data_IF_609986884581
#
_entry.id   IF_609986884581
#
_cell.length_a   1.000
_cell.length_b   1.000
_cell.length_c   1.000
_cell.angle_alpha   90.00
_cell.angle_beta   90.00
_cell.angle_gamma   90.00
#
_symmetry.space_group_name_H-M   'P 1'
#
loop_
_entity.id
_entity.type
_entity.pdbx_description
1 polymer ?
#
# COMPACT_ATOMS: atom_id res chain seq x y z
N UNK A 1 -29.10 31.61 11.11
CA UNK A 1 -29.87 32.16 9.94
C UNK A 1 -31.19 32.53 9.43
N UNK A 2 -32.41 32.03 10.39
CA UNK A 2 -33.50 32.39 10.12
C UNK A 2 -33.66 33.79 10.47
N UNK A 3 -33.72 33.80 12.01
CA UNK A 3 -33.02 35.05 12.72
C UNK A 3 -32.70 36.47 11.72
N UNK A 4 -31.46 36.15 10.98
CA UNK A 4 -30.81 37.01 10.39
C UNK A 4 -31.41 38.11 9.17
N UNK A 5 -32.29 36.73 8.54
CA UNK A 5 -33.17 36.91 7.55
C UNK A 5 -33.99 37.66 7.96
N UNK A 6 -34.84 37.70 8.75
CA UNK A 6 -35.83 38.31 9.47
C UNK A 6 -35.47 39.56 9.84
N UNK A 7 -34.19 40.29 9.70
CA UNK A 7 -33.90 41.74 10.26
C UNK A 7 -33.09 42.18 9.58
N UNK A 8 -32.75 41.33 8.44
CA UNK A 8 -32.03 42.31 7.18
C UNK A 8 -32.40 41.93 5.90
N UNK A 9 -33.37 40.89 5.87
CA UNK A 9 -34.34 41.30 4.54
C UNK A 9 -33.66 40.19 3.03
N UNK A 10 -32.14 40.50 3.00
CA UNK A 10 -31.25 39.89 2.02
C UNK A 10 -29.91 39.33 3.00
N UNK A 11 -29.75 38.29 2.70
CA UNK A 11 -28.08 37.28 2.89
C UNK A 11 -27.46 37.44 1.83
N UNK A 12 -26.38 38.12 1.81
CA UNK A 12 -25.31 38.25 0.66
C UNK A 12 -24.12 37.11 0.91
N UNK A 13 -23.79 36.09 -0.38
CA UNK A 13 -23.16 35.34 -0.35
C UNK A 13 -22.13 35.71 -1.12
N UNK A 14 -20.04 35.64 -0.36
CA UNK A 14 -19.23 35.34 -0.73
C UNK A 14 -18.96 34.37 -0.91
N UNK A 15 -17.96 34.02 -1.86
CA UNK A 15 -17.51 32.75 -2.45
C UNK A 15 -16.09 33.23 -2.78
N UNK A 16 -15.22 33.07 -1.96
CA UNK A 16 -13.81 33.23 -2.08
C UNK A 16 -12.53 32.05 -1.79
N UNK A 17 -11.94 32.14 -3.01
CA UNK A 17 -10.78 30.68 -3.34
C UNK A 17 -9.52 31.38 -2.59
N UNK A 18 -8.74 30.46 -1.94
CA UNK A 18 -7.66 30.55 -1.04
C UNK A 18 -6.38 29.99 -1.99
N UNK A 19 -5.39 30.89 -1.47
CA UNK A 19 -4.46 30.71 -2.31
C UNK A 19 -3.27 30.07 -1.37
N UNK A 20 -2.03 28.99 -1.56
CA UNK A 20 -1.30 29.59 -0.83
C UNK A 20 0.15 30.99 -0.89
N UNK A 21 0.22 31.48 0.23
CA UNK A 21 1.75 31.99 0.12
C UNK A 21 2.63 31.74 -0.45
N UNK A 22 4.00 32.15 -0.97
CA UNK A 22 4.94 31.80 -1.65
C UNK A 22 6.27 31.25 -0.42
N UNK A 23 5.81 31.78 0.67
CA UNK A 23 6.41 31.62 1.94
C UNK A 23 5.47 32.00 3.45
N UNK A 24 5.91 31.38 4.44
CA UNK A 24 5.44 31.69 5.43
C UNK A 24 5.13 32.94 6.31
N UNK A 25 4.48 33.79 6.90
CA UNK A 25 4.37 35.22 7.21
C UNK A 25 4.20 34.96 9.15
N UNK A 26 5.17 35.29 9.47
CA UNK A 26 4.63 35.93 10.98
C UNK A 26 3.70 36.60 11.37
N UNK A 27 2.94 36.89 12.06
CA UNK A 27 1.74 37.95 12.15
C UNK A 27 1.86 38.40 13.65
N UNK A 28 1.54 39.39 13.71
CA UNK A 28 1.56 39.61 15.69
C UNK A 28 0.34 39.37 15.78
N UNK A 29 0.58 38.59 17.30
CA UNK A 29 -0.90 38.32 17.79
C UNK A 29 -1.98 39.11 18.38
N UNK A 30 -2.27 40.24 17.75
CA UNK A 30 -3.35 41.09 18.09
C UNK A 30 -4.26 40.72 18.10
N UNK A 31 -5.44 40.95 19.22
CA UNK A 31 -6.79 40.46 19.34
C UNK A 31 -7.86 41.11 18.50
N UNK A 32 -7.66 41.45 17.43
CA UNK A 32 -9.02 41.96 16.78
C UNK A 32 -9.63 41.28 16.30
N UNK A 33 -10.89 40.16 16.41
CA UNK A 33 -11.51 39.45 16.01
C UNK A 33 -11.75 39.05 14.73
N UNK A 34 -11.54 40.13 13.74
CA UNK A 34 -12.28 40.28 12.46
C UNK A 34 -11.23 40.60 11.14
N UNK A 35 -9.82 41.01 11.35
CA UNK A 35 -8.73 40.95 10.52
C UNK A 35 -7.56 41.42 10.99
N UNK A 36 -6.52 40.82 10.78
CA UNK A 36 -5.05 40.90 11.07
C UNK A 36 -4.74 41.76 10.17
N UNK A 37 -3.86 42.54 10.71
CA UNK A 37 -3.06 43.53 9.54
C UNK A 37 -1.92 42.95 9.19
N UNK A 38 -1.40 43.12 7.60
CA UNK A 38 -0.01 42.01 7.26
C UNK A 38 1.19 43.25 7.69
N UNK A 39 2.49 43.06 8.20
CA UNK A 39 3.45 43.68 8.46
C UNK A 39 4.51 44.52 7.99
N UNK A 40 3.55 44.14 5.97
CA UNK A 40 4.06 44.61 5.24
C UNK A 40 4.05 44.41 4.26
N UNK A 41 3.30 45.39 2.76
CA UNK A 41 2.67 44.72 1.51
C UNK A 41 3.34 43.53 0.94
N UNK A 42 2.11 42.32 0.51
CA UNK A 42 2.84 40.93 -0.08
C UNK A 42 2.63 41.23 -1.14
N UNK A 43 3.37 40.74 -2.73
CA UNK A 43 3.31 40.14 -3.65
C UNK A 43 2.54 39.32 -4.03
N UNK A 44 1.26 38.83 -4.25
CA UNK A 44 0.75 37.29 -4.20
C UNK A 44 0.20 37.14 -5.98
N UNK A 45 0.29 35.60 -6.10
CA UNK A 45 0.23 35.19 -7.36
C UNK A 45 -0.78 34.10 -7.22
N UNK A 46 -1.89 34.35 -7.96
CA UNK A 46 -2.75 33.17 -8.42
C UNK A 46 -2.35 31.87 -8.76
N UNK A 47 -0.77 31.44 -8.49
CA UNK A 47 -0.94 30.19 -9.58
C UNK A 47 -0.69 29.27 -8.86
N UNK A 48 -1.14 29.31 -7.18
CA UNK A 48 -0.65 28.19 -6.26
C UNK A 48 -2.23 28.32 -5.50
N UNK A 49 -3.56 27.99 -6.17
CA UNK A 49 -4.91 28.10 -5.20
C UNK A 49 -4.68 26.08 -4.56
N UNK A 50 -5.59 26.78 -3.41
CA UNK A 50 -5.46 25.70 -2.81
C UNK A 50 -6.11 24.42 -2.70
N UNK A 51 -7.77 24.86 -4.01
CA UNK A 51 -8.37 23.89 -4.73
C UNK A 51 -8.23 24.25 -6.23
N UNK A 52 -8.32 23.05 -6.97
CA UNK A 52 -8.30 23.45 -8.52
C UNK A 52 -9.41 24.35 -9.02
N UNK A 53 -9.31 25.03 -10.31
CA UNK A 53 -10.14 25.71 -10.69
C UNK A 53 -11.63 24.97 -11.03
N UNK A 54 -11.15 23.52 -11.01
CA UNK A 54 -12.60 22.84 -11.33
C UNK A 54 -13.41 22.52 -10.26
N UNK A 55 -12.51 22.04 -9.32
CA UNK A 55 -13.17 21.79 -7.74
C UNK A 55 -13.81 22.91 -7.40
N UNK A 56 -13.18 24.42 -7.35
CA UNK A 56 -14.11 25.26 -6.49
C UNK A 56 -15.17 25.49 -7.27
N UNK A 57 -15.08 25.51 -9.03
CA UNK A 57 -16.26 25.59 -9.77
C UNK A 57 -17.22 25.11 -9.18
N UNK A 58 -16.85 23.33 -9.51
CA UNK A 58 -18.12 22.31 -8.96
C UNK A 58 -18.42 22.86 -7.47
N UNK A 59 -17.81 23.33 -6.43
CA UNK A 59 -17.87 23.60 -4.88
C UNK A 59 -18.92 24.46 -4.93
N UNK A 60 -18.59 25.86 -5.67
CA UNK A 60 -19.33 26.85 -5.67
C UNK A 60 -20.83 26.66 -6.29
N UNK A 61 -20.62 25.71 -7.49
CA UNK A 61 -21.99 25.25 -7.74
C UNK A 61 -22.98 24.42 -6.73
N UNK A 62 -22.61 23.37 -6.03
CA UNK A 62 -23.07 22.57 -4.94
C UNK A 62 -23.62 23.68 -3.59
N UNK A 63 -22.56 24.90 -3.68
CA UNK A 63 -23.50 26.01 -2.75
C UNK A 63 -24.21 26.65 -2.41
N UNK A 64 -24.45 27.15 -4.02
CA UNK A 64 -25.17 27.61 -5.35
C UNK A 64 -26.52 27.07 -4.94
N UNK A 65 -26.29 26.02 -5.08
CA UNK A 65 -27.78 25.13 -5.23
C UNK A 65 -28.37 24.23 -4.30
N UNK A 66 -27.75 24.48 -2.92
CA UNK A 66 -27.66 23.56 -2.06
C UNK A 66 -27.23 22.26 -2.04
N UNK A 67 -26.54 21.74 -3.03
CA UNK A 67 -26.75 19.94 -3.15
C UNK A 67 -25.51 19.44 -2.40
N UNK A 68 -25.89 18.55 -2.04
CA UNK A 68 -24.57 17.56 -1.21
C UNK A 68 -23.62 17.67 -1.62
N UNK A 69 -22.80 17.26 -0.80
CA UNK A 69 -21.22 17.06 -1.40
C UNK A 69 -21.00 15.71 -1.81
N UNK A 70 -20.58 15.32 -3.58
CA UNK A 70 -20.54 14.19 -4.07
C UNK A 70 -20.04 12.72 -3.39
N UNK A 71 -19.22 12.97 -2.46
CA UNK A 71 -18.98 11.72 -1.75
C UNK A 71 -18.97 12.36 -0.16
N UNK A 72 -20.07 12.70 0.81
CA UNK A 72 -20.16 13.32 2.19
C UNK A 72 -19.85 12.42 2.81
N UNK A 73 -19.83 11.26 2.87
CA UNK A 73 -19.41 10.32 3.39
C UNK A 73 -17.75 10.07 4.33
N UNK A 74 -17.08 10.02 2.72
CA UNK A 74 -15.44 10.45 2.46
C UNK A 74 -15.39 11.71 3.10
N UNK A 75 -15.85 12.74 3.03
CA UNK A 75 -15.55 13.92 3.55
C UNK A 75 -15.45 14.08 5.09
N UNK A 76 -16.55 13.43 5.64
CA UNK A 76 -16.57 12.81 7.08
C UNK A 76 -15.54 12.03 7.63
N UNK A 77 -15.24 11.14 7.11
CA UNK A 77 -14.11 9.90 7.28
C UNK A 77 -12.84 10.98 6.85
N UNK A 78 -12.87 12.14 6.43
CA UNK A 78 -11.19 12.41 5.97
C UNK A 78 -11.31 13.68 6.95
N UNK A 79 -12.67 14.41 7.84
CA UNK A 79 -12.48 15.40 8.86
C UNK A 79 -12.45 14.44 10.01
N UNK A 80 -12.78 13.28 10.03
CA UNK A 80 -12.32 12.34 11.57
C UNK A 80 -10.92 11.78 11.63
N UNK A 81 -10.27 11.53 10.59
CA UNK A 81 -9.02 11.13 10.03
C UNK A 81 -8.39 12.51 11.11
N UNK A 82 -8.12 13.48 9.80
CA UNK A 82 -7.55 14.69 10.06
C UNK A 82 -7.30 15.12 11.69
N UNK A 83 -8.45 14.61 12.45
CA UNK A 83 -8.63 14.96 13.47
C UNK A 83 -8.05 14.11 14.86
N UNK A 84 -7.12 12.57 13.99
CA UNK A 84 -6.14 12.00 14.75
C UNK A 84 -5.22 12.76 14.79
N UNK A 85 -4.47 12.71 15.79
CA UNK A 85 -2.99 12.78 16.53
C UNK A 85 -2.28 11.33 16.23
N UNK A 86 -2.78 10.84 14.81
CA UNK A 86 -1.71 9.50 14.80
C UNK A 86 -0.91 9.67 13.40
N UNK A 87 0.42 9.56 13.59
CA UNK A 87 1.36 9.49 11.95
C UNK A 87 0.74 8.69 10.93
N UNK A 88 0.56 6.85 11.53
CA UNK A 88 -0.38 6.07 10.50
C UNK A 88 -1.06 6.32 10.11
N UNK A 89 -2.42 7.53 10.04
CA UNK A 89 -3.04 8.12 9.21
C UNK A 89 -2.89 8.92 8.51
N UNK A 90 -1.92 9.24 8.42
CA UNK A 90 -1.51 10.47 7.28
C UNK A 90 -1.12 9.75 5.78
N UNK A 91 -1.40 8.77 5.67
CA UNK A 91 -1.11 8.47 4.21
C UNK A 91 -2.71 8.01 4.13
N UNK A 92 -3.93 7.65 4.62
CA UNK A 92 -5.12 7.44 4.22
C UNK A 92 -5.40 8.71 4.10
N UNK A 93 -5.22 9.88 5.02
CA UNK A 93 -5.44 11.07 4.86
C UNK A 93 -5.19 11.80 3.61
N UNK A 94 -4.32 11.77 3.29
CA UNK A 94 -3.57 12.74 1.55
C UNK A 94 -4.13 11.51 0.40
N UNK A 95 -4.38 9.81 0.92
CA UNK A 95 -4.83 9.71 -0.38
C UNK A 95 -6.54 9.96 -0.39
N UNK A 96 -7.16 10.11 0.74
CA UNK A 96 -9.34 10.73 0.41
C UNK A 96 -8.61 12.20 0.28
N UNK A 97 -7.74 13.13 0.44
CA UNK A 97 -7.50 14.49 0.19
C UNK A 97 -7.63 14.28 -1.93
N UNK A 98 -6.48 13.45 -2.11
CA UNK A 98 -6.54 13.24 -3.10
C UNK A 98 -7.51 13.05 -4.61
N UNK A 99 -8.41 12.01 -3.69
CA UNK A 99 -9.30 11.18 -4.14
C UNK A 99 -10.93 12.74 -4.64
N UNK A 100 -10.78 13.04 -3.52
CA UNK A 100 -11.94 14.19 -3.00
C UNK A 100 -11.34 15.61 -3.63
N UNK A 101 -9.89 15.67 -4.40
CA UNK A 101 -9.05 16.53 -5.42
C UNK A 101 -9.26 18.12 -4.35
N UNK A 102 -9.05 17.45 -3.08
CA UNK A 102 -8.46 19.08 -1.95
C UNK A 102 -6.76 18.90 -2.50
N UNK A 103 -6.26 17.74 -3.07
CA UNK A 103 -4.68 17.84 -2.69
C UNK A 103 -4.32 17.87 -4.54
N UNK A 104 -3.72 18.84 -4.94
CA UNK A 104 -3.27 18.53 -6.55
C UNK A 104 -2.02 18.34 -6.62
N UNK A 105 -1.31 16.70 -6.11
CA UNK A 105 -0.40 16.39 -6.46
C UNK A 105 -1.00 15.45 -7.70
N UNK A 106 -0.36 15.05 -8.84
CA UNK A 106 -0.46 14.90 -9.72
C UNK A 106 -0.30 13.38 -9.85
N UNK A 107 -1.44 12.54 -10.25
CA UNK A 107 -1.52 11.13 -10.22
C UNK A 107 -0.67 10.35 -10.34
N UNK A 108 0.62 10.93 -11.73
CA UNK A 108 1.73 10.48 -12.21
C UNK A 108 2.97 10.39 -11.42
N UNK A 109 2.91 11.11 -10.14
CA UNK A 109 4.18 11.01 -9.87
C UNK A 109 5.19 9.70 -8.50
N UNK A 110 3.52 8.81 -8.53
CA UNK A 110 3.30 8.15 -7.20
C UNK A 110 3.73 6.29 -8.05
N UNK A 111 3.27 6.47 -9.12
CA UNK A 111 2.92 5.13 -10.08
C UNK A 111 4.20 4.71 -10.38
N UNK A 112 5.50 5.11 -10.86
CA UNK A 112 6.10 5.09 -12.04
C UNK A 112 8.04 5.40 -10.95
N UNK A 113 8.11 5.40 -9.50
CA UNK A 113 8.94 5.89 -8.99
C UNK A 113 9.20 4.33 -7.26
N UNK A 114 9.32 3.32 -8.09
CA UNK A 114 9.83 2.19 -6.84
C UNK A 114 10.89 2.73 -6.36
N UNK A 115 11.05 2.64 -5.16
CA UNK A 115 12.78 3.11 -4.15
C UNK A 115 13.59 2.01 -4.93
N UNK A 116 14.51 3.32 -5.92
CA UNK A 116 15.70 2.82 -6.20
C UNK A 116 16.68 1.18 -5.65
N UNK A 117 16.59 1.04 -4.17
CA UNK A 117 16.96 -0.06 -3.39
C UNK A 117 16.17 -1.34 -3.59
N UNK A 118 15.59 -1.74 -4.06
CA UNK A 118 14.22 -2.46 -4.50
C UNK A 118 14.84 -3.41 -5.44
N UNK A 119 16.08 -2.85 -6.58
CA UNK A 119 16.19 -3.54 -7.51
C UNK A 119 17.31 -3.76 -7.09
N UNK A 120 17.75 -3.61 -6.06
CA UNK A 120 19.10 -4.35 -5.31
C UNK A 120 19.15 -5.16 -4.45
N UNK A 121 18.03 -6.07 -4.17
CA UNK A 121 17.92 -6.82 -3.18
C UNK A 121 19.12 -8.25 -3.59
N UNK A 122 18.21 -8.67 -5.17
CA UNK A 122 18.98 -9.48 -5.13
C UNK A 122 20.19 -9.85 -5.84
N UNK A 123 20.94 -8.33 -5.74
CA UNK A 123 22.87 -7.55 -6.43
C UNK A 123 23.08 -7.73 -5.44
N UNK A 124 22.41 -7.78 -4.13
CA UNK A 124 22.85 -7.67 -2.69
C UNK A 124 23.27 -9.42 -1.75
N UNK A 125 22.11 -9.90 -2.32
CA UNK A 125 22.46 -11.36 -1.66
C UNK A 125 23.44 -11.88 -2.68
N UNK A 126 23.32 -11.70 -4.06
CA UNK A 126 24.43 -12.96 -4.90
C UNK A 126 25.74 -11.64 -5.34
N UNK A 127 25.73 -11.15 -3.88
CA UNK A 127 27.32 -10.41 -4.28
C UNK A 127 28.39 -11.31 -4.28
N UNK A 128 29.34 -11.41 -5.36
CA UNK A 128 30.74 -12.50 -5.16
C UNK A 128 31.92 -11.66 -5.08
N UNK A 129 32.82 -12.18 -4.12
CA UNK A 129 33.75 -11.28 -4.51
C UNK A 129 34.82 -10.77 -5.35
N UNK A 130 34.62 -11.46 -6.24
CA UNK A 130 34.88 -11.04 -7.70
C UNK A 130 34.85 -9.64 -8.22
N UNK A 131 33.54 -9.28 -7.48
CA UNK A 131 32.96 -7.80 -8.79
C UNK A 131 33.01 -6.70 -7.36
N UNK A 132 33.20 -7.02 -5.85
CA UNK A 132 32.99 -6.27 -4.91
C UNK A 132 34.84 -5.77 -5.04
N UNK A 133 35.14 -4.46 -5.74
CA UNK A 133 36.71 -4.11 -5.55
C UNK A 133 36.34 -3.52 -4.23
N UNK A 134 37.21 -3.39 -3.15
CA UNK A 134 37.43 -3.25 -1.98
C UNK A 134 36.35 -2.71 -0.47
N UNK A 135 35.39 -3.72 -1.03
CA UNK A 135 34.23 -4.23 0.44
C UNK A 135 34.77 -4.93 0.63
N UNK A 136 34.50 -5.70 2.50
CA UNK A 136 35.10 -6.73 3.34
C UNK A 136 33.44 -7.64 3.23
N UNK A 137 33.58 -8.74 3.39
CA UNK A 137 32.80 -9.91 3.06
C UNK A 137 32.11 -9.75 4.32
N UNK A 138 32.60 -8.55 5.68
CA UNK A 138 31.35 -8.22 6.92
C UNK A 138 30.98 -6.99 6.50
N UNK A 139 31.14 -6.06 5.58
CA UNK A 139 30.20 -4.87 5.08
C UNK A 139 29.36 -5.41 4.30
N UNK A 140 29.53 -6.65 3.05
CA UNK A 140 28.77 -7.06 2.66
C UNK A 140 27.48 -7.80 3.09
N UNK A 141 27.64 -8.38 4.15
CA UNK A 141 26.61 -9.53 4.67
C UNK A 141 26.28 -8.07 5.54
N UNK A 142 26.43 -7.23 6.08
CA UNK A 142 25.50 -5.83 6.55
C UNK A 142 24.24 -4.99 5.99
N UNK A 143 25.35 -5.07 4.92
CA UNK A 143 24.37 -4.54 3.49
C UNK A 143 23.43 -5.31 3.68
N UNK A 144 23.51 -6.66 3.04
CA UNK A 144 22.24 -7.95 2.74
C UNK A 144 21.40 -7.39 3.89
N UNK A 145 21.64 -7.98 5.15
CA UNK A 145 20.83 -7.95 6.04
C UNK A 145 19.98 -6.56 6.39
N UNK A 146 20.56 -5.09 6.21
CA UNK A 146 19.93 -4.19 6.25
C UNK A 146 19.12 -4.16 5.07
N UNK A 147 19.00 -4.75 3.55
CA UNK A 147 18.21 -4.09 2.56
C UNK A 147 16.81 -5.23 2.89
N UNK A 148 17.34 -6.47 3.48
CA UNK A 148 16.17 -7.07 4.08
C UNK A 148 15.31 -7.37 5.53
N UNK A 149 15.80 -6.02 6.33
CA UNK A 149 15.06 -5.78 7.06
C UNK A 149 14.38 -4.44 6.52
N UNK A 150 14.53 -3.90 5.59
CA UNK A 150 13.89 -2.52 4.93
C UNK A 150 12.58 -3.33 4.07
N UNK A 151 13.18 -4.77 3.31
CA UNK A 151 12.32 -5.18 2.52
C UNK A 151 11.10 -5.99 3.30
N UNK A 152 11.51 -6.65 4.85
CA UNK A 152 10.14 -7.91 5.33
C UNK A 152 9.75 -5.90 5.98
N UNK A 153 10.20 -4.89 6.48
CA UNK A 153 9.47 -3.65 7.25
C UNK A 153 8.65 -3.04 5.98
N UNK A 154 8.83 -3.37 5.16
CA UNK A 154 7.91 -2.74 3.29
C UNK A 154 6.79 -3.81 2.76
N UNK A 155 7.31 -4.80 3.60
CA UNK A 155 5.77 -5.72 3.11
C UNK A 155 4.71 -5.89 4.53
N UNK A 156 5.23 -5.11 5.38
CA UNK A 156 4.46 -4.60 6.52
C UNK A 156 4.85 -5.91 7.91
N UNK A 157 5.99 -6.17 8.19
CA UNK A 157 6.65 -6.60 9.30
C UNK A 157 7.05 -5.61 10.17
N UNK A 158 6.80 -5.89 11.23
CA UNK A 158 7.31 -4.81 12.95
C UNK A 158 8.62 -5.24 13.15
N UNK A 159 9.94 -4.99 12.55
CA UNK A 159 11.21 -5.42 13.13
C UNK A 159 11.66 -4.90 14.12
N UNK A 160 12.14 -5.87 15.18
CA UNK A 160 12.53 -5.69 16.33
C UNK A 160 14.38 -5.87 16.06
N UNK A 161 14.44 -4.15 16.76
CA UNK A 161 15.98 -3.68 16.70
C UNK A 161 16.58 -3.56 17.68
N UNK A 162 16.27 -4.00 18.52
CA UNK A 162 16.43 -4.01 20.16
C UNK A 162 17.69 -4.97 20.56
N UNK A 163 18.53 -5.71 19.24
CA UNK A 163 19.83 -6.34 19.50
C UNK A 163 20.49 -6.39 18.13
N UNK A 164 20.85 -5.09 16.88
CA UNK A 164 21.07 -5.26 15.39
C UNK A 164 22.67 -5.72 15.73
N UNK A 165 22.58 -7.01 14.66
CA UNK A 165 23.62 -7.67 14.08
C UNK A 165 25.07 -7.40 14.63
N UNK A 166 25.69 -8.52 15.40
CA UNK A 166 27.38 -8.54 16.07
C UNK A 166 27.41 -9.74 16.32
N UNK A 167 28.47 -10.24 17.21
CA UNK A 167 28.78 -11.54 17.76
C UNK A 167 27.95 -11.58 18.55
N UNK A 168 26.99 -12.58 18.57
CA UNK A 168 26.13 -13.07 19.09
C UNK A 168 24.20 -12.19 18.67
N UNK A 169 24.31 -11.62 17.84
CA UNK A 169 23.12 -11.21 17.20
C UNK A 169 21.98 -11.32 16.28
N UNK A 170 21.07 -12.13 16.60
CA UNK A 170 20.38 -12.51 15.29
C UNK A 170 20.18 -11.57 14.37
N UNK A 171 19.50 -12.16 12.87
CA UNK A 171 20.29 -10.95 11.91
C UNK A 171 18.64 -10.37 11.53
N UNK A 172 17.77 -11.44 11.78
CA UNK A 172 16.35 -10.97 11.60
C UNK A 172 15.20 -11.27 13.05
N UNK A 173 14.49 -10.63 13.81
CA UNK A 173 13.11 -10.54 14.22
C UNK A 173 12.52 -9.71 13.99
N UNK A 174 10.91 -10.14 13.50
CA UNK A 174 9.91 -9.46 13.53
C UNK A 174 8.89 -9.99 14.68
N UNK A 175 8.34 -9.17 15.07
CA UNK A 175 7.62 -9.25 16.09
C UNK A 175 5.75 -9.43 15.65
N UNK A 176 5.50 -8.83 14.93
CA UNK A 176 3.96 -8.96 13.87
C UNK A 176 4.55 -8.71 12.80
N UNK A 177 2.98 -8.88 11.51
CA UNK A 177 1.64 -9.88 12.75
C UNK A 177 2.11 -10.88 12.87
N UNK A 178 2.86 -12.00 13.02
CA UNK A 178 3.27 -13.06 13.92
C UNK A 178 5.00 -13.06 13.66
N UNK A 179 5.29 -13.92 14.92
CA UNK A 179 6.83 -13.65 15.31
C UNK A 179 7.07 -14.71 14.18
N UNK A 180 8.82 -14.24 13.53
CA UNK A 180 9.56 -14.73 12.80
C UNK A 180 10.43 -14.26 13.05
N UNK A 181 12.20 -15.42 13.17
CA UNK A 181 13.42 -15.20 12.65
C UNK A 181 13.89 -15.60 11.71
N UNK A 182 14.95 -15.16 12.01
CA UNK A 182 15.67 -15.47 10.37
C UNK A 182 17.13 -15.08 10.47
N UNK A 183 17.56 -15.77 9.34
CA UNK A 183 19.50 -15.49 9.12
C UNK A 183 19.19 -15.17 7.49
N UNK A 184 20.90 -13.91 7.51
CA UNK A 184 21.12 -13.90 6.10
C UNK A 184 22.37 -14.01 5.77
N UNK A 185 22.03 -14.56 4.48
CA UNK A 185 23.89 -14.76 4.00
C UNK A 185 23.96 -14.20 2.49
N UNK A 186 24.48 -13.16 2.58
CA UNK A 186 25.18 -13.04 1.12
C UNK A 186 26.16 -14.12 0.81
N UNK A 187 26.42 -14.22 -0.60
CA UNK A 187 27.59 -14.44 -0.89
C UNK A 187 27.56 -15.13 -2.49
N UNK A 188 28.17 -16.47 -2.68
CA UNK A 188 27.77 -17.90 -3.62
C UNK A 188 26.96 -18.82 -3.08
N UNK A 189 27.17 -18.80 -2.01
CA UNK A 189 26.04 -19.80 -1.05
C UNK A 189 25.30 -20.00 0.38
N UNK A 190 24.55 -20.51 0.96
CA UNK A 190 24.21 -20.62 2.22
C UNK A 190 25.27 -21.66 3.24
N UNK A 191 26.19 -21.23 4.27
CA UNK A 191 26.59 -22.48 4.46
C UNK A 191 25.78 -22.92 5.87
N UNK A 192 26.26 -24.39 5.84
CA UNK A 192 25.43 -25.62 6.70
C UNK A 192 25.30 -25.45 7.99
N UNK A 193 26.40 -24.47 8.92
CA UNK A 193 26.16 -23.37 10.26
C UNK A 193 25.00 -22.85 10.20
N UNK A 194 24.31 -22.37 9.09
CA UNK A 194 23.55 -21.56 9.08
C UNK A 194 21.87 -21.92 10.08
N UNK A 195 21.81 -22.80 9.87
CA UNK A 195 20.57 -23.56 10.50
C UNK A 195 20.69 -23.67 12.26
N UNK A 196 21.99 -23.92 12.06
CA UNK A 196 22.65 -23.94 13.59
C UNK A 196 22.56 -22.86 14.36
N UNK A 197 23.02 -21.84 13.80
CA UNK A 197 23.43 -20.14 13.81
C UNK A 197 21.86 -19.79 14.28
N UNK A 198 20.74 -20.18 13.12
CA UNK A 198 19.16 -19.82 13.48
C UNK A 198 18.78 -19.99 14.76
N UNK A 199 18.77 -21.70 15.01
CA UNK A 199 18.09 -22.04 16.22
C UNK A 199 18.86 -21.18 17.18
N UNK A 200 20.19 -21.50 17.42
CA UNK A 200 20.98 -21.48 18.82
C UNK A 200 20.63 -19.86 19.05
N UNK A 201 20.35 -19.08 18.09
CA UNK A 201 20.64 -17.53 18.39
C UNK A 201 18.86 -17.25 18.24
N UNK A 202 17.99 -18.26 17.90
CA UNK A 202 16.48 -18.04 17.59
C UNK A 202 16.08 -18.37 19.34
N UNK A 203 16.55 -19.26 19.51
CA UNK A 203 16.59 -19.80 20.97
C UNK A 203 16.92 -19.11 22.26
N UNK A 204 17.72 -18.10 22.12
CA UNK A 204 18.58 -17.17 22.79
C UNK A 204 17.55 -15.64 23.00
N UNK A 205 16.92 -15.19 21.90
CA UNK A 205 16.47 -14.17 21.71
C UNK A 205 14.91 -14.55 22.47
N UNK A 206 14.51 -15.42 22.19
CA UNK A 206 13.08 -15.50 22.63
C UNK A 206 13.09 -16.35 24.26
N UNK A 207 13.90 -17.08 24.62
CA UNK A 207 14.42 -17.12 25.88
C UNK A 207 13.24 -18.36 25.95
N UNK A 208 12.56 -18.73 25.01
CA UNK A 208 11.72 -20.21 25.45
C UNK A 208 11.46 -20.81 24.19
N UNK A 209 12.13 -22.18 24.04
CA UNK A 209 12.21 -23.45 22.85
C UNK A 209 10.84 -23.34 22.53
N UNK A 210 9.80 -23.60 23.58
CA UNK A 210 8.76 -23.68 22.94
C UNK A 210 8.02 -22.74 21.94
N UNK A 211 8.46 -21.71 22.62
CA UNK A 211 7.78 -20.53 21.33
C UNK A 211 8.68 -20.55 19.89
N UNK A 212 10.19 -20.69 20.26
CA UNK A 212 10.62 -20.87 18.93
C UNK A 212 10.16 -22.24 17.83
N UNK A 213 9.62 -23.02 18.65
CA UNK A 213 9.01 -23.76 17.88
C UNK A 213 7.54 -23.60 17.03
N UNK A 214 6.88 -22.63 17.00
CA UNK A 214 6.01 -21.61 17.04
C UNK A 214 6.03 -20.83 15.57
N UNK A 215 7.19 -20.34 16.23
CA UNK A 215 8.16 -18.96 15.13
C UNK A 215 8.16 -19.23 14.14
N UNK A 216 7.97 -18.82 12.80
CA UNK A 216 8.55 -19.35 11.78
C UNK A 216 10.04 -18.52 11.40
N UNK A 217 10.28 -19.53 10.90
CA UNK A 217 12.35 -19.52 10.36
C UNK A 217 12.57 -19.22 9.45
N UNK A 218 12.86 -18.24 9.21
CA UNK A 218 13.46 -18.01 7.56
C UNK A 218 14.62 -17.86 7.47
N UNK A 219 15.48 -18.68 6.12
CA UNK A 219 16.52 -17.93 6.30
C UNK A 219 17.06 -17.62 4.57
N UNK A 220 17.62 -16.26 4.41
CA UNK A 220 17.74 -16.09 2.95
C UNK A 220 19.12 -15.74 2.82
N UNK A 221 19.46 -16.68 1.30
CA UNK A 221 20.48 -16.26 0.87
C UNK A 221 20.30 -16.80 -0.59
N UNK A 222 21.71 -16.94 -1.07
CA UNK A 222 21.60 -17.73 -2.71
C UNK A 222 21.96 -18.51 -2.64
N UNK A 223 21.37 -19.09 -4.48
CA UNK A 223 21.66 -20.55 -4.31
C UNK A 223 20.97 -21.55 -3.47
N UNK A 224 21.29 -22.83 -4.32
CA UNK A 224 20.80 -24.16 -3.62
C UNK A 224 21.15 -24.32 -2.65
N UNK A 225 20.09 -25.06 -1.42
CA UNK A 225 20.73 -25.52 0.19
C UNK A 225 21.49 -26.77 -0.13
N UNK A 226 22.69 -26.91 0.35
CA UNK A 226 23.28 -28.32 0.23
C UNK A 226 22.51 -29.10 1.14
N UNK A 227 22.71 -30.33 0.24
CA UNK A 227 21.35 -31.25 1.54
C UNK A 227 21.41 -31.55 2.68
N UNK A 228 22.51 -30.92 3.52
CA UNK A 228 22.73 -30.64 4.87
C UNK A 228 21.74 -29.86 5.47
N UNK A 229 21.68 -28.67 4.50
CA UNK A 229 21.10 -27.62 5.01
C UNK A 229 19.75 -27.63 4.69
N UNK A 230 19.06 -28.25 3.72
CA UNK A 230 17.66 -28.95 3.31
C UNK A 230 17.13 -29.93 4.26
N UNK A 231 17.83 -30.87 4.76
CA UNK A 231 17.46 -31.89 5.59
C UNK A 231 16.91 -30.98 7.08
N UNK A 232 18.36 -29.90 7.18
CA UNK A 232 17.85 -29.41 8.64
C UNK A 232 16.76 -28.57 8.43
N UNK A 233 16.87 -27.69 7.58
CA UNK A 233 15.97 -26.88 7.79
C UNK A 233 14.44 -27.50 7.10
N UNK A 234 14.09 -28.76 6.82
CA UNK A 234 12.70 -30.15 6.83
C UNK A 234 12.70 -30.10 8.50
N UNK A 235 13.72 -30.63 9.21
CA UNK A 235 13.64 -30.91 10.50
C UNK A 235 13.31 -29.91 11.49
N UNK A 236 13.69 -29.26 11.11
CA UNK A 236 13.31 -27.54 11.96
C UNK A 236 12.05 -27.04 11.45
N UNK A 237 12.08 -27.17 10.79
CA UNK A 237 10.51 -26.36 9.73
C UNK A 237 11.12 -24.60 9.76
N UNK A 238 12.21 -24.41 8.74
CA UNK A 238 12.79 -23.64 8.77
C UNK A 238 12.29 -23.37 7.12
N UNK A 239 12.42 -22.43 6.40
CA UNK A 239 12.04 -22.03 5.09
C UNK A 239 13.34 -21.58 5.04
N UNK A 240 13.79 -22.00 3.44
CA UNK A 240 14.83 -21.49 2.62
C UNK A 240 14.67 -20.33 1.43
N UNK A 241 14.46 -18.98 1.40
CA UNK A 241 14.55 -18.29 0.12
C UNK A 241 15.46 -17.72 -0.78
N UNK A 242 15.68 -17.60 -1.64
CA UNK A 242 16.34 -16.45 -2.22
C UNK A 242 16.11 -15.45 -2.09
N UNK A 243 17.64 -14.18 -2.85
CA UNK A 243 17.25 -13.05 -2.86
C UNK A 243 16.25 -12.66 -3.91
N UNK A 244 16.02 -13.54 -4.90
CA UNK A 244 15.16 -12.97 -6.19
C UNK A 244 13.92 -13.30 -5.75
N UNK A 245 13.55 -14.15 -5.02
CA UNK A 245 12.31 -14.63 -4.17
C UNK A 245 11.80 -13.10 -3.27
N UNK A 246 12.74 -12.77 -2.18
CA UNK A 246 12.27 -11.78 -1.43
C UNK A 246 12.06 -10.51 -2.73
N UNK A 247 13.06 -10.30 -3.71
CA UNK A 247 13.17 -8.91 -4.28
C UNK A 247 11.71 -8.96 -5.57
N UNK A 248 11.07 -9.96 -5.80
CA UNK A 248 10.36 -10.35 -6.37
C UNK A 248 8.33 -9.82 -5.18
N UNK A 249 8.77 -10.55 -4.64
CA UNK A 249 7.67 -9.47 -2.87
C UNK A 249 7.78 -8.91 -3.15
N UNK A 250 8.58 -7.90 -2.69
CA UNK A 250 9.01 -6.62 -2.60
C UNK A 250 8.68 -5.44 -4.07
N UNK A 251 8.69 -6.53 -5.21
CA UNK A 251 8.18 -5.18 -6.37
C UNK A 251 6.75 -5.24 -6.41
N UNK A 252 6.49 -6.68 -6.24
CA UNK A 252 4.95 -6.93 -6.12
C UNK A 252 3.98 -5.84 -5.96
N UNK A 253 4.33 -5.46 -4.31
CA UNK A 253 4.25 -4.68 -3.09
C UNK A 253 4.26 -3.62 -3.25
N UNK A 254 5.53 -2.79 -4.39
CA UNK A 254 5.69 -1.57 -4.56
C UNK A 254 4.54 -1.15 -5.80
N UNK A 255 4.43 -2.05 -6.34
CA UNK A 255 3.27 -1.76 -8.05
C UNK A 255 2.15 -1.94 -7.36
N UNK A 256 1.40 -2.48 -6.51
CA UNK A 256 0.56 -3.11 -5.93
C UNK A 256 0.44 -2.86 -4.62
N UNK A 257 0.14 -1.51 -3.89
CA UNK A 257 0.49 -1.54 -2.45
C UNK A 257 -0.42 -2.45 -1.62
N UNK A 258 -0.15 -3.29 -0.21
CA UNK A 258 -1.06 -3.77 -0.03
C UNK A 258 -1.74 -5.08 -0.62
N UNK A 259 -1.14 -5.87 -1.53
CA UNK A 259 -1.44 -7.32 -2.31
C UNK A 259 -0.54 -8.06 -1.44
N UNK A 260 0.35 -8.11 -0.70
CA UNK A 260 0.66 -9.15 0.10
C UNK A 260 0.14 -9.49 1.34
N UNK A 261 -0.29 -10.32 1.80
CA UNK A 261 -0.99 -10.53 2.78
C UNK A 261 -0.22 -11.79 3.06
N UNK A 262 0.45 -11.14 4.25
CA UNK A 262 1.49 -12.23 5.39
C UNK A 262 0.93 -13.25 6.41
N UNK A 263 -0.06 -13.27 6.45
CA UNK A 263 -0.57 -14.74 7.24
C UNK A 263 -0.53 -15.61 6.04
N UNK A 264 -1.07 -15.08 4.87
CA UNK A 264 -1.22 -16.17 3.76
C UNK A 264 0.04 -16.45 3.01
N UNK A 265 1.01 -15.70 3.29
CA UNK A 265 2.51 -15.73 2.55
C UNK A 265 3.19 -16.87 3.16
N UNK A 266 2.78 -16.58 5.04
CA UNK A 266 3.09 -17.75 5.78
C UNK A 266 3.21 -19.07 5.59
N UNK A 267 1.88 -19.39 4.76
CA UNK A 267 1.52 -20.57 4.25
C UNK A 267 2.26 -20.71 3.38
N UNK A 268 2.90 -20.47 2.68
CA UNK A 268 3.93 -20.89 1.16
C UNK A 268 5.48 -20.56 1.56
N UNK A 269 5.39 -20.06 3.01
CA UNK A 269 7.21 -20.66 3.82
C UNK A 269 6.99 -22.37 4.40
N UNK A 270 7.34 -22.68 3.33
CA UNK A 270 7.44 -24.40 3.24
C UNK A 270 8.64 -24.34 4.31
N UNK A 271 8.60 -25.54 4.74
CA UNK A 271 9.92 -26.17 5.69
C UNK A 271 11.02 -26.68 3.89
N UNK A 272 12.41 -26.39 4.14
CA UNK A 272 13.10 -26.54 3.06
C UNK A 272 13.27 -25.25 1.71
N UNK A 273 13.58 -25.59 1.02
CA UNK A 273 13.78 -24.51 -0.08
C UNK A 273 12.29 -24.37 -0.74
N UNK A 274 12.02 -22.94 -0.34
CA UNK A 274 10.38 -22.35 -0.34
C UNK A 274 10.47 -21.74 -1.62
N UNK A 275 11.41 -21.32 -2.63
CA UNK A 275 11.49 -20.72 -3.08
C UNK A 275 9.94 -20.60 -4.97
N UNK A 276 9.42 -21.93 -5.01
CA UNK A 276 8.71 -22.69 -5.81
C UNK A 276 7.47 -21.97 -5.04
N UNK A 277 7.24 -22.43 -4.01
CA UNK A 277 6.17 -22.16 -3.45
C UNK A 277 5.74 -20.40 -2.77
N UNK A 278 6.82 -19.68 -2.69
CA UNK A 278 6.14 -18.22 -2.73
C UNK A 278 6.21 -17.77 -4.30
N UNK A 279 6.79 -18.68 -5.22
CA UNK A 279 6.50 -17.74 -6.85
C UNK A 279 4.64 -18.54 -6.68
N UNK A 280 4.22 -19.48 -6.47
CA UNK A 280 2.83 -19.62 -6.60
C UNK A 280 1.95 -18.63 -6.07
N UNK A 281 2.62 -18.48 -4.75
CA UNK A 281 1.46 -17.27 -4.04
C UNK A 281 1.65 -15.86 -4.81
N UNK A 282 3.45 -15.28 -5.40
CA UNK A 282 3.25 -14.41 -6.25
C UNK A 282 2.20 -14.49 -7.39
N UNK A 283 1.93 -15.28 -7.76
CA UNK A 283 1.43 -15.52 -9.32
C UNK A 283 -0.18 -15.64 -9.16
N UNK A 284 -0.44 -15.96 -7.88
CA UNK A 284 -1.99 -16.10 -7.22
C UNK A 284 -1.84 -14.87 -7.06
N UNK A 285 -1.34 -14.12 -6.32
CA UNK A 285 -2.22 -12.63 -6.45
C UNK A 285 -1.89 -11.79 -7.11
N UNK A 286 -0.78 -12.03 -8.11
CA UNK A 286 -1.08 -11.09 -9.67
C UNK A 286 -1.96 -11.53 -10.64
N UNK A 287 -2.68 -13.06 -10.42
CA UNK A 287 -3.50 -13.29 -11.19
C UNK A 287 -4.86 -12.71 -10.74
N UNK A 288 -4.91 -12.46 -9.06
CA UNK A 288 -6.35 -11.98 -8.69
C UNK A 288 -6.24 -10.29 -9.13
N UNK A 289 -4.67 -9.73 -8.92
CA UNK A 289 -5.22 -8.21 -9.63
C UNK A 289 -5.53 -8.48 -11.07
N UNK A 290 -4.82 -9.49 -12.22
CA UNK A 290 -5.69 -8.88 -13.46
C UNK A 290 -7.14 -9.03 -13.75
N UNK A 291 -7.62 -9.96 -12.87
CA UNK A 291 -9.04 -10.37 -12.87
C UNK A 291 -9.74 -9.17 -12.06
N UNK A 292 -9.13 -8.41 -11.14
CA UNK A 292 -9.84 -7.39 -10.48
C UNK A 292 -9.74 -6.19 -11.69
N UNK A 293 -8.84 -5.87 -12.64
CA UNK A 293 -8.07 -5.07 -13.35
C UNK A 293 -9.42 -5.31 -14.28
N UNK A 294 -9.58 -6.12 -15.00
CA UNK A 294 -10.32 -6.89 -16.28
C UNK A 294 -11.67 -6.67 -15.53
N UNK A 295 -12.21 -6.55 -14.11
CA UNK A 295 -13.60 -6.50 -14.09
C UNK A 295 -13.28 -4.90 -14.02
N UNK A 296 -12.61 -3.81 -13.71
CA UNK A 296 -12.89 -2.51 -13.50
C UNK A 296 -12.88 -1.74 -15.16
N UNK A 297 -12.04 -2.56 -15.83
CA UNK A 297 -11.89 -1.95 -17.25
C UNK A 297 -13.49 -2.88 -18.19
N UNK A 298 -13.96 -3.92 -17.45
CA UNK A 298 -15.11 -4.22 -18.36
C UNK A 298 -16.43 -3.16 -17.88
N UNK A 299 -16.09 -2.69 -16.39
CA UNK A 299 -17.44 -1.50 -15.99
C UNK A 299 -17.32 -0.57 -17.04
N UNK A 300 -15.68 -0.17 -16.90
CA UNK A 300 -15.73 0.85 -17.99
C UNK A 300 -16.01 0.95 -19.23
N UNK A 301 -15.70 0.10 -20.45
CA UNK A 301 -16.01 -0.16 -21.82
C UNK A 301 -17.55 -0.12 -21.64
N UNK A 302 -18.15 -1.08 -20.82
CA UNK A 302 -19.83 -1.07 -20.73
C UNK A 302 -20.73 -0.13 -21.06
N UNK A 303 -19.97 1.33 -19.96
CA UNK A 303 -20.61 2.52 -19.68
C UNK A 303 -20.24 3.21 -20.74
N UNK A 304 -19.12 3.70 -21.19
CA UNK A 304 -18.66 4.00 -22.43
C UNK A 304 -19.63 3.80 -23.49
N UNK A 305 -19.73 2.04 -23.79
CA UNK A 305 -20.59 1.76 -25.30
C UNK A 305 -21.77 1.58 -25.22
N UNK A 306 -22.24 1.91 -23.72
CA UNK A 306 -24.13 1.91 -23.43
C UNK A 306 -24.32 3.56 -23.40
N UNK A 307 -23.72 4.25 -23.52
CA UNK A 307 -23.96 6.17 -22.81
C UNK A 307 -24.82 5.72 -21.17
N UNK A 308 -24.68 4.49 -20.79
CA UNK A 308 -25.44 4.52 -19.03
C UNK A 308 -24.49 5.05 -18.36
N UNK A 309 -24.97 5.75 -17.41
CA UNK A 309 -24.40 6.04 -16.16
C UNK A 309 -23.98 4.85 -14.77
N UNK A 310 -24.75 4.17 -15.43
CA UNK A 310 -24.57 2.96 -14.32
C UNK A 310 -25.14 1.44 -15.05
N UNK A 311 -24.20 0.34 -14.45
CA UNK A 311 -24.68 -0.47 -14.74
C UNK A 311 -24.83 -1.89 -13.81
N UNK A 312 -25.78 -2.63 -13.61
CA UNK A 312 -26.47 -3.70 -13.41
C UNK A 312 -25.40 -4.97 -13.33
N UNK A 313 -25.21 -5.78 -11.77
CA UNK A 313 -24.63 -6.88 -12.07
C UNK A 313 -24.72 -7.63 -12.63
N UNK A 314 -25.96 -8.16 -13.23
CA UNK A 314 -26.71 -9.19 -14.29
C UNK A 314 -26.14 -8.92 -15.64
N UNK A 315 -26.19 -7.61 -16.03
CA UNK A 315 -25.54 -6.84 -17.57
C UNK A 315 -24.00 -7.20 -17.37
N UNK A 316 -23.37 -7.19 -15.99
CA UNK A 316 -22.00 -6.93 -16.17
C UNK A 316 -21.69 -8.44 -16.30
N UNK A 317 -22.26 -9.39 -16.23
CA UNK A 317 -22.08 -11.00 -15.53
C UNK A 317 -22.18 -11.21 -17.34
N UNK A 318 -23.39 -11.15 -17.82
CA UNK A 318 -23.47 -11.33 -19.33
C UNK A 318 -22.26 -10.71 -20.54
N UNK A 319 -21.91 -9.08 -19.77
CA UNK A 319 -20.74 -8.72 -20.78
C UNK A 319 -19.45 -9.23 -20.67
N UNK A 320 -19.13 -9.78 -19.29
CA UNK A 320 -18.45 -10.42 -18.17
C UNK A 320 -17.72 -11.76 -19.49
N UNK A 321 -18.51 -12.96 -19.77
CA UNK A 321 -18.86 -14.36 -20.11
C UNK A 321 -18.15 -13.78 -21.84
N UNK A 322 -18.58 -12.71 -22.26
CA UNK A 322 -17.67 -12.89 -23.41
C UNK A 322 -16.84 -11.68 -23.52
N UNK A 323 -16.32 -11.07 -22.49
CA UNK A 323 -15.11 -10.56 -22.36
C UNK A 323 -14.08 -10.84 -22.24
N UNK A 324 -13.84 -12.50 -23.07
CA UNK A 324 -12.59 -13.33 -22.77
C UNK A 324 -12.20 -13.17 -21.19
N UNK A 325 -12.38 -13.53 -19.97
CA UNK A 325 -11.90 -13.38 -18.89
C UNK A 325 -11.04 -13.87 -18.08
N UNK A 326 -10.35 -13.62 -17.84
CA UNK A 326 -9.30 -14.09 -16.98
C UNK A 326 -9.47 -15.79 -16.52
N UNK A 327 -10.79 -15.77 -15.94
CA UNK A 327 -11.09 -16.64 -15.41
C UNK A 327 -12.50 -16.95 -15.05
N UNK A 328 -13.89 -17.89 -15.33
CA UNK A 328 -15.07 -17.85 -15.26
C UNK A 328 -15.35 -17.33 -13.62
N UNK A 329 -16.81 -16.60 -13.41
CA UNK A 329 -16.72 -16.20 -12.27
C UNK A 329 -18.62 -16.28 -12.36
N UNK A 330 -18.84 -16.64 -10.92
CA UNK A 330 -20.27 -16.66 -11.03
C UNK A 330 -20.82 -15.23 -10.35
N UNK A 331 -22.03 -15.19 -10.58
CA UNK A 331 -22.78 -14.03 -10.38
C UNK A 331 -22.56 -13.43 -8.81
N UNK A 332 -22.96 -14.08 -8.50
CA UNK A 332 -22.46 -14.17 -6.86
C UNK A 332 -20.97 -13.46 -6.48
N UNK A 333 -20.07 -14.60 -6.96
CA UNK A 333 -18.60 -13.90 -6.79
C UNK A 333 -18.47 -12.55 -7.54
N UNK A 334 -18.74 -12.47 -8.49
CA UNK A 334 -18.78 -11.00 -9.36
C UNK A 334 -19.12 -10.03 -8.41
N UNK A 335 -20.39 -9.90 -8.30
CA UNK A 335 -20.86 -9.26 -7.34
C UNK A 335 -20.08 -8.91 -5.76
N UNK A 336 -19.66 -10.16 -5.16
CA UNK A 336 -18.11 -9.36 -3.96
C UNK A 336 -17.62 -8.88 -4.58
N UNK A 337 -17.20 -9.00 -5.58
CA UNK A 337 -15.56 -8.61 -6.54
C UNK A 337 -16.35 -7.12 -6.73
N UNK A 338 -17.10 -6.73 -7.36
CA UNK A 338 -17.12 -4.94 -7.31
C UNK A 338 -18.14 -4.74 -6.27
N UNK A 339 -18.27 -5.34 -4.95
CA UNK A 339 -18.70 -4.60 -3.99
C UNK A 339 -17.03 -4.32 -3.10
N UNK A 340 -16.12 -5.06 -3.20
CA UNK A 340 -14.92 -4.61 -2.92
C UNK A 340 -14.60 -3.71 -3.76
N UNK A 341 -14.28 -3.86 -4.55
CA UNK A 341 -13.72 -3.11 -5.84
C UNK A 341 -14.38 -1.44 -5.43
N UNK A 342 -15.83 -1.46 -4.74
CA UNK A 342 -16.29 -0.07 -4.80
C UNK A 342 -16.53 0.70 -3.06
N UNK A 343 -15.51 -0.36 -2.67
CA UNK A 343 -15.21 -0.16 -1.30
C UNK A 343 -14.08 1.25 -0.83
N UNK A 344 -14.50 1.77 -0.09
CA UNK A 344 -13.43 2.99 0.26
C UNK A 344 -12.29 2.73 0.28
N UNK A 345 -11.83 1.34 0.61
CA UNK A 345 -10.30 0.97 0.56
C UNK A 345 -9.84 0.87 -0.85
N UNK A 346 -10.70 0.66 -1.96
CA UNK A 346 -10.09 -0.03 -2.90
C UNK A 346 -10.12 1.58 -4.15
N UNK A 347 -11.48 1.70 -3.91
CA UNK A 347 -12.03 2.95 -4.98
C UNK A 347 -12.16 3.05 -6.16
N UNK A 348 -11.78 1.98 -6.83
CA UNK A 348 -11.51 1.88 -7.83
C UNK A 348 -13.03 1.71 -9.20
N UNK A 349 -14.29 1.43 -7.90
CA UNK A 349 -15.73 1.84 -8.96
C UNK A 349 -16.61 2.28 -7.46
N UNK A 350 -17.92 3.02 -8.19
CA UNK A 350 -18.65 3.21 -7.36
C UNK A 350 -19.72 2.79 -7.10
N UNK A 351 -20.46 2.46 -6.19
CA UNK A 351 -21.49 1.66 -5.87
C UNK A 351 -22.99 3.14 -5.48
N UNK A 352 -23.93 1.92 -6.05
CA UNK A 352 -25.11 2.80 -5.60
C UNK A 352 -25.94 1.34 -5.33
N UNK A 353 -26.33 1.08 -3.90
CA UNK A 353 -26.74 0.11 -3.39
C UNK A 353 -28.56 0.29 -3.79
N UNK A 354 -29.35 -0.89 -3.99
CA UNK A 354 -30.62 -1.05 -4.07
C UNK A 354 -31.18 -1.95 -3.16
N UNK A 355 -32.19 -2.38 -2.72
CA UNK A 355 -33.10 -2.51 -1.89
C UNK A 355 -32.51 -4.70 -2.09
N UNK A 356 -31.86 -4.89 -2.86
CA UNK A 356 -31.18 -6.19 -2.59
C UNK A 356 -29.60 -6.04 -3.64
N UNK A 357 -29.44 -7.22 -3.35
CA UNK A 357 -27.69 -7.55 -3.98
C UNK A 357 -27.68 -7.10 -5.66
N UNK A 358 -28.48 -7.53 -6.10
CA UNK A 358 -29.23 -7.67 -7.87
C UNK A 358 -29.76 -6.28 -8.30
N UNK A 359 -29.63 -5.00 -7.06
CA UNK A 359 -30.64 -4.10 -7.65
C UNK A 359 -29.17 -2.79 -7.90
N UNK A 360 -27.79 -3.87 -6.95
CA UNK A 360 -27.26 -2.77 -7.05
C UNK A 360 -26.48 -2.23 -8.50
N UNK A 361 -26.29 -1.35 -8.23
CA UNK A 361 -25.27 -0.65 -9.69
C UNK A 361 -24.31 -0.27 -9.62
N UNK A 362 -23.03 -0.21 -10.42
CA UNK A 362 -21.86 0.02 -9.76
C UNK A 362 -21.29 1.33 -10.79
N UNK A 363 -20.40 2.19 -11.05
CA UNK A 363 -20.35 3.44 -12.11
C UNK A 363 -18.55 2.81 -11.75
N UNK A 364 -17.90 3.39 -12.89
CA UNK A 364 -16.41 3.71 -12.80
C UNK A 364 -16.06 4.55 -12.05
N UNK A 365 -14.89 4.81 -11.21
CA UNK A 365 -14.46 6.37 -10.61
C UNK A 365 -12.78 6.21 -11.42
N UNK A 366 -12.05 5.21 -11.60
CA UNK A 366 -10.48 5.07 -12.02
C UNK A 366 -9.87 4.21 -12.26
N UNK A 367 -8.91 4.08 -12.81
CA UNK A 367 -8.37 2.64 -13.60
C UNK A 367 -7.45 1.79 -12.53
N UNK A 368 -7.42 0.58 -12.22
CA UNK A 368 -7.07 -0.19 -12.27
C UNK A 368 -5.77 -0.92 -12.91
N UNK A 369 -4.41 -0.09 -13.34
CA UNK A 369 -3.41 -0.58 -14.15
C UNK A 369 -3.00 -1.94 -13.75
N UNK A 370 -2.49 -2.74 -14.62
CA UNK A 370 -1.64 -4.03 -14.61
C UNK A 370 -0.78 -3.92 -15.94
N UNK A 371 0.50 -4.03 -15.46
CA UNK A 371 1.81 -4.17 -16.52
C UNK A 371 1.28 -5.26 -17.47
#
# INVERSE_FOLDING_TARGET
>A
MLQTLSKRGNIFLAYLRVYRLPQPLEVPVNFNPRFVPLPHSLSVTESSPVLSDRIFTQRRRQLEKLEPPLHPELEELESAIAQLDNPDAQPLNNELRQFLGWASNSPTQRLNSQPAWINSIADLGNRSKEQDTGKSNYQAGTDFENVVRDSLEFLGFTIDYSHKGGAGGLDLFCSKPYPLVGECKAGKKIPNDTAVQLLNLGTLRLKNEELLKQTAKLIIGPGEPTQQLADAATIHSMSIINPETLEKLVKLQAVYRNSIDLFKLKEYLKPGQADDEVEKYIEQVSSQIKLRSHIVQLVKTYLENTGNERVSVHSLHGAYAISNPPQPLKLEKLHEMLVELSSPLTGYLGRKEGDDWRRDRFYFLRELKVD
#
